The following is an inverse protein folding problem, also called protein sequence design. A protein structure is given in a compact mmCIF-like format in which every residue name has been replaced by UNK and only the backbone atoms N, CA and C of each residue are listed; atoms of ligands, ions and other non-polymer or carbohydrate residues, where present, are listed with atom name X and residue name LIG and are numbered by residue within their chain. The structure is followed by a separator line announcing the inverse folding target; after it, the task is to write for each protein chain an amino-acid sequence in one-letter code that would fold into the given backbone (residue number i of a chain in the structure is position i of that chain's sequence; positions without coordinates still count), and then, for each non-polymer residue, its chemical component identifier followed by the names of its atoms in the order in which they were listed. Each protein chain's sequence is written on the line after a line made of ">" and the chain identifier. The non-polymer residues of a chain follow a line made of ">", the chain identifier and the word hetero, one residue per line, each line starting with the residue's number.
data_IF_351929127469
#
_entry.id   IF_351929127469
#
_cell.length_a   1.000
_cell.length_b   1.000
_cell.length_c   1.000
_cell.angle_alpha   90.00
_cell.angle_beta   90.00
_cell.angle_gamma   90.00
#
_symmetry.space_group_name_H-M   'P 1'
#
loop_
_entity.id
_entity.type
_entity.pdbx_description
1 polymer ?
#
# COMPACT_ATOMS: atom_id res chain seq x y z
N UNK A 1 -15.74 16.71 -6.26
CA UNK A 1 -14.99 18.33 -5.81
C UNK A 1 -13.55 17.16 -4.83
N UNK A 2 -13.91 16.69 -4.09
CA UNK A 2 -12.44 16.25 -3.65
C UNK A 2 -11.09 14.71 -4.33
N UNK A 3 -12.17 14.13 -4.74
CA UNK A 3 -11.04 13.77 -6.51
C UNK A 3 -10.41 14.52 -7.53
N UNK A 4 -11.27 15.42 -7.63
CA UNK A 4 -10.51 16.89 -8.42
C UNK A 4 -9.38 17.64 -7.65
N UNK A 5 -9.45 18.01 -6.61
CA UNK A 5 -8.71 18.44 -4.92
C UNK A 5 -7.15 17.05 -5.80
N UNK A 6 -7.27 15.62 -5.04
CA UNK A 6 -6.35 14.86 -5.05
C UNK A 6 -6.15 15.13 -6.57
N UNK A 7 -6.08 14.95 -7.52
CA UNK A 7 -5.91 14.94 -8.90
C UNK A 7 -5.01 16.63 -9.52
N UNK A 8 -5.55 17.66 -9.05
CA UNK A 8 -4.98 18.97 -8.82
C UNK A 8 -3.17 18.53 -7.83
N UNK A 9 -3.73 18.31 -6.35
CA UNK A 9 -2.38 17.75 -5.60
C UNK A 9 -1.35 16.82 -6.70
N UNK A 10 -1.89 16.09 -7.36
CA UNK A 10 -0.49 15.07 -7.87
C UNK A 10 -0.03 15.97 -9.20
N UNK A 11 -0.18 17.21 -9.59
CA UNK A 11 0.07 17.86 -10.86
C UNK A 11 0.70 18.69 -10.16
N UNK A 12 0.61 19.38 -8.86
CA UNK A 12 1.46 20.83 -8.20
C UNK A 12 3.18 20.51 -7.55
N UNK A 13 3.72 21.15 -7.68
CA UNK A 13 4.81 21.07 -6.88
C UNK A 13 4.57 21.51 -5.19
N UNK A 14 4.94 20.44 -4.31
CA UNK A 14 5.24 20.34 -3.71
C UNK A 14 6.37 21.16 -2.58
N UNK A 15 7.23 21.02 -3.28
CA UNK A 15 7.97 21.57 -2.41
C UNK A 15 8.85 23.19 -3.26
N UNK A 16 9.37 23.60 -1.94
CA UNK A 16 9.82 25.09 -3.11
C UNK A 16 10.87 24.35 -3.82
N UNK A 17 12.09 25.97 -3.88
CA UNK A 17 13.11 25.60 -4.81
C UNK A 17 14.58 25.11 -4.11
N UNK A 18 14.11 24.95 -2.90
CA UNK A 18 15.39 24.49 -2.17
C UNK A 18 15.08 23.04 -2.00
N UNK A 19 13.84 22.48 -2.60
CA UNK A 19 13.60 21.02 -1.68
C UNK A 19 12.61 21.00 -0.71
N UNK A 20 12.18 21.94 0.56
CA UNK A 20 11.52 21.75 1.13
C UNK A 20 10.07 21.93 0.93
N UNK A 21 9.46 21.29 2.23
CA UNK A 21 8.02 21.08 1.90
C UNK A 21 6.99 22.62 1.77
N UNK A 22 6.43 22.81 1.11
CA UNK A 22 5.52 24.03 1.24
C UNK A 22 4.36 24.27 2.57
N UNK A 23 4.49 25.54 3.23
CA UNK A 23 3.81 25.41 4.44
C UNK A 23 2.15 25.09 4.16
N UNK A 24 1.81 25.63 3.09
CA UNK A 24 0.57 25.04 2.77
C UNK A 24 -0.20 23.89 2.65
N UNK A 25 1.16 22.57 2.62
CA UNK A 25 0.83 21.68 2.80
C UNK A 25 0.94 20.86 4.08
N UNK A 26 0.76 21.82 5.22
CA UNK A 26 0.07 21.59 6.64
C UNK A 26 -1.11 21.26 6.31
N UNK A 27 -1.85 22.17 6.28
CA UNK A 27 -3.89 22.18 5.54
C UNK A 27 -3.97 20.52 4.83
N UNK A 28 -3.34 20.37 3.60
CA UNK A 28 -3.23 19.10 2.67
C UNK A 28 -3.22 17.98 4.03
N UNK A 29 -2.19 17.75 4.35
CA UNK A 29 -2.01 16.61 5.11
C UNK A 29 -2.93 16.77 6.73
N UNK A 30 -3.66 17.88 6.66
CA UNK A 30 -4.83 17.36 7.63
C UNK A 30 -6.32 16.72 7.02
N UNK A 31 -6.12 17.93 5.90
CA UNK A 31 -7.24 17.06 4.47
C UNK A 31 -7.43 16.01 4.57
N UNK A 32 -6.37 15.61 3.82
CA UNK A 32 -5.75 13.94 4.05
C UNK A 32 -6.38 12.95 4.79
N UNK A 33 -5.75 13.23 6.09
CA UNK A 33 -6.24 12.50 7.30
C UNK A 33 -7.52 12.49 7.51
N UNK A 34 -8.28 13.50 7.43
CA UNK A 34 -10.02 13.54 7.90
C UNK A 34 -10.19 12.39 6.93
N UNK A 35 -10.05 12.55 5.68
CA UNK A 35 -10.15 11.66 4.50
C UNK A 35 -10.04 10.25 4.44
N UNK A 36 -8.77 10.04 4.75
CA UNK A 36 -8.49 8.96 5.23
C UNK A 36 -9.22 8.10 6.61
N UNK A 37 -9.74 9.06 7.64
CA UNK A 37 -10.74 8.20 8.73
C UNK A 37 -12.67 8.92 7.94
N UNK A 38 -12.79 9.19 7.12
CA UNK A 38 -14.42 9.36 6.71
C UNK A 38 -15.03 8.77 6.52
N UNK A 39 -16.18 8.47 6.77
CA UNK A 39 -17.62 7.26 7.03
C UNK A 39 -17.44 6.97 5.71
N UNK A 40 -17.14 7.99 4.58
CA UNK A 40 -17.45 6.90 3.02
C UNK A 40 -16.09 6.57 2.89
N UNK A 41 -16.42 5.13 2.17
CA UNK A 41 -15.43 3.65 2.10
C UNK A 41 -14.55 4.83 0.73
N UNK A 42 -15.51 5.33 -0.19
CA UNK A 42 -15.26 6.17 -1.54
C UNK A 42 -14.27 6.86 -1.12
N UNK A 43 -14.41 7.53 -0.40
CA UNK A 43 -13.24 8.92 -0.18
C UNK A 43 -12.23 8.40 0.75
N UNK A 44 -12.30 7.35 1.19
CA UNK A 44 -10.71 6.79 2.08
C UNK A 44 -10.28 5.62 1.09
N UNK A 45 -10.98 5.03 0.15
CA UNK A 45 -9.85 4.66 -0.69
C UNK A 45 -9.20 5.23 -1.86
N UNK A 46 -10.50 6.34 -2.54
CA UNK A 46 -9.75 7.17 -3.12
C UNK A 46 -8.17 7.94 -2.84
N UNK A 47 -8.35 8.64 -1.30
CA UNK A 47 -7.45 8.95 -0.65
C UNK A 47 -5.91 7.79 -0.60
N UNK A 48 -6.15 7.15 -0.29
CA UNK A 48 -4.66 5.74 -0.67
C UNK A 48 -4.36 5.67 -1.55
N UNK A 49 -5.41 5.69 -2.76
CA UNK A 49 -4.89 5.61 -3.87
C UNK A 49 -3.63 6.80 -4.03
N UNK A 50 -4.32 7.98 -3.65
CA UNK A 50 -3.35 9.09 -4.46
C UNK A 50 -2.08 9.02 -3.14
N UNK A 51 -2.18 8.49 -2.10
CA UNK A 51 -0.77 8.36 -1.59
C UNK A 51 0.05 7.22 -1.95
N UNK A 52 -0.06 6.23 -3.07
CA UNK A 52 0.61 5.80 -3.94
C UNK A 52 1.30 6.60 -4.79
N UNK A 53 1.21 7.68 -4.66
CA UNK A 53 1.61 8.78 -6.05
C UNK A 53 2.34 10.25 -5.13
N UNK A 54 2.60 10.04 -3.56
CA UNK A 54 3.13 11.41 -3.07
C UNK A 54 5.16 10.75 -2.54
N UNK A 55 5.66 11.46 -2.62
CA UNK A 55 7.27 10.93 -2.16
C UNK A 55 7.77 12.19 -1.57
N UNK A 56 6.70 12.98 -0.94
CA UNK A 56 7.25 13.98 0.24
C UNK A 56 7.27 13.08 1.85
N UNK A 57 7.84 12.61 2.19
CA UNK A 57 8.09 12.02 3.49
C UNK A 57 7.65 12.90 4.37
N UNK A 58 7.90 14.00 4.73
CA UNK A 58 7.17 14.70 5.53
C UNK A 58 5.86 15.56 5.31
N UNK A 59 5.09 14.76 4.43
CA UNK A 59 3.34 14.89 4.28
C UNK A 59 3.12 13.84 4.60
N UNK A 60 3.83 11.96 3.87
CA UNK A 60 3.44 11.17 3.91
C UNK A 60 3.38 10.42 5.81
N UNK A 61 4.53 10.84 6.73
CA UNK A 61 4.76 10.60 7.91
C UNK A 61 3.73 10.80 9.00
N UNK A 62 3.08 11.87 8.78
CA UNK A 62 1.55 12.13 9.78
C UNK A 62 0.49 11.01 9.60
N UNK A 63 0.21 10.77 8.23
CA UNK A 63 -0.48 9.96 7.86
C UNK A 63 -0.71 8.19 8.41
N UNK A 64 0.79 8.24 8.41
CA UNK A 64 0.85 6.40 8.49
C UNK A 64 0.01 5.90 9.90
N UNK A 65 -0.19 6.62 10.40
CA UNK A 65 -1.79 6.03 11.80
C UNK A 65 -2.79 5.48 11.17
N UNK A 66 -2.93 6.38 10.39
CA UNK A 66 -4.43 6.50 9.41
C UNK A 66 -4.33 6.10 8.40
N UNK A 67 -3.27 5.32 7.37
CA UNK A 67 -3.05 4.51 6.50
C UNK A 67 -3.10 3.03 6.90
N UNK A 68 -2.48 2.67 8.38
CA UNK A 68 -2.31 1.14 8.90
C UNK A 68 -3.18 0.84 9.55
N UNK A 69 -4.37 1.75 10.12
CA UNK A 69 -5.76 1.78 10.62
C UNK A 69 -6.75 1.43 9.64
N UNK A 70 -6.46 1.52 7.90
CA UNK A 70 -7.82 1.46 6.91
C UNK A 70 -6.86 -0.14 6.75
N UNK A 71 -6.02 -0.80 6.88
CA UNK A 71 -5.66 -2.18 7.15
C UNK A 71 -6.77 -3.41 7.64
N UNK A 72 -7.47 -2.85 8.54
CA UNK A 72 -8.08 -3.39 9.50
C UNK A 72 -9.99 -2.97 9.21
N UNK A 73 -10.27 -1.90 8.45
CA UNK A 73 -11.30 -1.73 7.62
C UNK A 73 -12.41 -2.76 7.04
N UNK A 74 -13.83 -2.42 7.66
CA UNK A 74 -14.51 -3.64 7.54
C UNK A 74 -15.01 -3.69 6.07
N UNK A 75 -14.42 -2.76 4.81
CA UNK A 75 -15.08 -2.34 3.62
C UNK A 75 -13.57 -3.15 3.14
N UNK A 76 -13.64 -4.28 1.89
CA UNK A 76 -12.35 -4.91 1.04
C UNK A 76 -11.94 -3.99 0.52
N UNK A 77 -13.23 -3.01 -0.40
CA UNK A 77 -12.07 -1.89 -1.19
C UNK A 77 -11.40 -0.69 -0.29
N UNK A 78 -11.82 -0.51 0.85
CA UNK A 78 -10.38 0.28 2.18
C UNK A 78 -9.31 -0.40 2.11
N UNK A 79 -9.03 -1.84 2.22
CA UNK A 79 -8.56 -2.57 2.97
C UNK A 79 -7.42 -2.80 1.91
N UNK A 80 -8.01 -3.36 0.27
CA UNK A 80 -6.59 -3.64 -0.95
C UNK A 80 -6.24 -1.81 -1.37
N UNK A 81 -6.51 -1.09 -0.68
CA UNK A 81 -6.00 0.24 -1.19
C UNK A 81 -5.31 0.72 -0.28
N UNK A 82 -5.60 -0.03 1.35
CA UNK A 82 -4.42 0.43 2.33
C UNK A 82 -3.10 -0.13 1.88
N UNK A 83 -2.99 -1.44 1.67
CA UNK A 83 -2.30 -2.19 1.46
C UNK A 83 -1.59 -1.80 0.29
N UNK A 84 -1.91 -1.32 -1.06
CA UNK A 84 -1.14 -0.89 -2.11
C UNK A 84 -0.30 0.83 -1.43
N UNK A 85 -0.82 1.24 -0.61
CA UNK A 85 -0.82 2.86 -0.10
C UNK A 85 0.86 2.04 0.66
N UNK A 86 0.74 1.22 2.02
CA UNK A 86 2.07 0.75 2.59
C UNK A 86 2.77 -0.05 1.82
N UNK A 87 2.40 -0.62 0.73
CA UNK A 87 3.48 -1.16 -0.38
C UNK A 87 4.10 -0.02 -1.10
N UNK A 88 3.35 1.41 -1.60
CA UNK A 88 4.16 2.36 -2.19
C UNK A 88 4.93 3.37 -1.19
N UNK A 89 4.38 3.18 0.26
CA UNK A 89 5.30 3.85 1.24
C UNK A 89 6.38 3.25 1.52
N UNK A 90 6.38 1.84 1.52
CA UNK A 90 7.54 0.95 2.18
C UNK A 90 8.57 1.43 0.83
N UNK A 91 8.28 1.62 -0.35
CA UNK A 91 9.25 1.33 -1.11
C UNK A 91 9.84 3.11 -1.49
N UNK A 92 9.28 3.59 -1.00
CA UNK A 92 10.30 5.11 -0.79
C UNK A 92 11.66 4.85 -0.09
N UNK A 93 12.48 5.59 -0.38
CA UNK A 93 14.22 5.69 -0.05
C UNK A 93 13.82 5.91 1.92
N UNK A 94 13.07 6.21 2.55
CA UNK A 94 13.03 5.70 4.11
C UNK A 94 11.84 4.94 4.35
N UNK A 95 11.37 4.51 3.59
CA UNK A 95 10.05 3.71 3.62
C UNK A 95 10.28 2.48 4.80
N UNK A 96 11.69 1.99 5.03
CA UNK A 96 11.47 1.21 6.19
C UNK A 96 12.05 1.60 7.18
N UNK A 97 12.06 3.10 7.33
CA UNK A 97 12.55 3.28 8.66
C UNK A 97 10.61 4.14 9.33
N UNK A 98 10.23 4.39 7.94
CA UNK A 98 8.59 4.90 7.92
C UNK A 98 8.08 3.58 8.59
N UNK A 99 7.95 2.48 7.94
CA UNK A 99 7.29 1.66 8.29
C UNK A 99 7.94 -0.32 8.61
N UNK A 100 9.00 0.14 9.46
CA UNK A 100 9.44 -0.83 9.40
C UNK A 100 9.26 -2.59 10.34
N UNK A 101 8.05 -2.57 10.10
CA UNK A 101 7.16 -3.50 10.68
C UNK A 101 6.02 -4.03 9.59
N UNK A 102 6.01 -3.41 8.09
CA UNK A 102 4.81 -2.99 7.65
C UNK A 102 5.51 -4.41 6.66
N UNK A 103 6.53 -5.39 6.58
CA UNK A 103 5.82 -7.16 5.88
C UNK A 103 5.33 -7.67 7.05
N UNK A 104 5.90 -7.39 8.37
CA UNK A 104 4.98 -8.50 9.39
C UNK A 104 3.03 -8.22 9.56
N UNK A 105 3.35 -6.96 8.91
CA UNK A 105 2.06 -6.52 9.34
C UNK A 105 0.89 -7.00 8.14
N UNK A 106 1.75 -7.04 6.96
CA UNK A 106 1.07 -7.44 5.50
C UNK A 106 1.00 -8.54 5.87
N UNK A 107 1.42 -9.49 5.93
CA UNK A 107 1.81 -11.07 6.35
C UNK A 107 0.74 -11.31 7.47
N UNK A 108 0.32 -10.85 8.41
CA UNK A 108 -0.89 -11.35 9.11
C UNK A 108 -1.85 -10.89 8.62
N UNK A 109 -2.08 -9.59 7.47
CA UNK A 109 -3.21 -9.42 6.83
C UNK A 109 -3.52 -10.61 5.46
N UNK A 110 -2.03 -10.85 4.80
CA UNK A 110 -2.51 -12.35 3.94
C UNK A 110 -3.01 -13.29 4.56
N UNK A 111 -2.45 -13.43 5.54
CA UNK A 111 -3.24 -14.73 6.28
C UNK A 111 -4.92 -14.62 6.64
N UNK A 112 -5.33 -13.69 6.84
CA UNK A 112 -6.79 -13.66 7.18
C UNK A 112 -7.54 -13.09 6.20
N UNK A 113 -6.91 -12.54 5.30
CA UNK A 113 -8.01 -12.02 4.21
C UNK A 113 -8.49 -12.54 3.17
N UNK A 114 -9.87 -12.15 3.23
CA UNK A 114 -10.90 -13.30 2.22
C UNK A 114 -10.90 -13.03 1.16
N UNK A 115 -11.11 -11.18 1.00
CA UNK A 115 -10.87 -10.59 -0.64
C UNK A 115 -9.94 -10.79 -1.55
N UNK A 116 -10.20 -11.36 -2.56
CA UNK A 116 -9.19 -12.00 -3.71
C UNK A 116 -8.78 -10.65 -4.37
N UNK A 117 -8.91 -9.91 -4.28
CA UNK A 117 -8.42 -8.51 -5.05
C UNK A 117 -7.36 -7.83 -3.74
N UNK A 118 -7.50 -7.56 -2.48
CA UNK A 118 -6.71 -7.13 -1.07
C UNK A 118 -5.73 -8.19 -0.79
N UNK A 119 -6.18 -10.08 -0.70
CA UNK A 119 -4.98 -11.18 -0.65
C UNK A 119 -4.26 -11.12 -2.01
N UNK A 120 -4.63 -10.56 -2.87
CA UNK A 120 -3.71 -10.69 -4.21
C UNK A 120 -2.80 -9.42 -3.87
N UNK A 121 -3.44 -8.09 -3.63
CA UNK A 121 -2.29 -7.05 -3.76
C UNK A 121 -1.39 -7.27 -2.14
N UNK A 122 -1.80 -7.94 -0.94
CA UNK A 122 -0.91 -8.32 -0.16
C UNK A 122 -0.08 -9.25 -0.43
N UNK A 123 -0.31 -10.20 -1.06
CA UNK A 123 1.06 -10.91 -1.52
C UNK A 123 2.02 -10.47 -2.42
N UNK A 124 1.61 -9.29 -3.61
CA UNK A 124 1.99 -8.42 -4.13
C UNK A 124 3.52 -7.45 -3.13
N UNK A 125 2.96 -7.61 -2.48
CA UNK A 125 3.76 -6.33 -1.35
C UNK A 125 4.89 -7.29 -0.76
N UNK A 126 4.14 -8.42 -0.03
CA UNK A 126 5.71 -9.34 0.50
C UNK A 126 6.21 -9.84 -0.59
N UNK A 127 5.94 -9.98 -1.80
CA UNK A 127 6.97 -10.52 -2.98
C UNK A 127 7.49 -9.07 -3.37
N UNK A 128 7.10 -8.02 -3.38
CA UNK A 128 8.08 -6.63 -3.93
C UNK A 128 9.20 -6.64 -2.93
N UNK A 129 8.83 -6.16 -1.53
CA UNK A 129 9.67 -6.00 -0.47
C UNK A 129 10.02 -6.48 0.53
N UNK A 130 9.43 -7.78 0.63
CA UNK A 130 9.79 -8.84 1.39
C UNK A 130 9.88 -10.33 1.61
N UNK A 131 10.64 -10.35 0.11
CA UNK A 131 10.20 -11.64 -1.14
C UNK A 131 10.29 -13.26 -0.34
N UNK A 132 11.08 -13.05 0.35
CA UNK A 132 11.49 -14.40 1.85
C UNK A 132 10.37 -14.83 2.13
N UNK A 133 9.26 -13.76 2.75
CA UNK A 133 8.05 -13.77 3.37
C UNK A 133 6.81 -14.50 2.39
N UNK A 134 6.77 -14.06 1.02
CA UNK A 134 6.08 -14.30 0.34
C UNK A 134 6.23 -15.80 -0.13
N UNK A 135 7.89 -15.98 -0.36
CA UNK A 135 8.42 -17.85 -0.67
C UNK A 135 7.67 -18.52 0.22
N UNK A 136 8.01 -18.26 1.88
CA UNK A 136 7.41 -19.07 2.63
C UNK A 136 6.42 -18.81 2.85
N UNK A 137 4.98 -17.99 2.65
CA UNK A 137 3.38 -18.12 2.28
C UNK A 137 3.17 -19.01 1.28
N UNK A 138 4.01 -19.08 0.46
CA UNK A 138 3.80 -20.11 -0.98
C UNK A 138 4.06 -21.12 -0.33
N UNK A 139 4.98 -21.64 0.35
CA UNK A 139 5.33 -23.43 0.29
C UNK A 139 4.39 -23.34 1.27
N UNK A 140 3.82 -23.16 1.87
CA UNK A 140 2.97 -23.05 3.40
C UNK A 140 1.36 -23.59 2.44
N UNK A 141 1.36 -23.18 1.52
CA UNK A 141 0.15 -23.23 0.50
C UNK A 141 0.12 -23.69 -0.81
N UNK A 142 0.70 -24.05 -1.17
CA UNK A 142 1.48 -24.70 -2.49
C UNK A 142 0.09 -25.64 -2.86
N UNK A 143 -0.10 -26.71 -2.55
CA UNK A 143 -1.49 -27.51 -2.74
C UNK A 143 -2.22 -27.34 -2.84
N UNK A 144 -2.61 -25.56 -2.41
CA UNK A 144 -4.46 -25.20 -3.02
C UNK A 144 -3.42 -24.18 -4.22
N UNK A 145 -2.65 -24.06 -4.43
CA UNK A 145 -2.40 -22.60 -5.47
C UNK A 145 -3.56 -22.63 -6.93
N UNK A 146 -4.18 -23.74 -6.72
CA UNK A 146 -4.76 -23.66 -8.18
C UNK A 146 -6.42 -23.59 -7.56
N UNK A 147 -6.64 -23.31 -6.05
CA UNK A 147 -7.91 -23.10 -5.89
C UNK A 147 -8.57 -21.64 -5.24
N UNK A 148 -6.98 -20.59 -5.54
CA UNK A 148 -6.72 -19.44 -5.39
C UNK A 148 -6.75 -18.68 -6.55
N UNK A 149 -7.42 -17.40 -6.71
CA UNK A 149 -8.19 -16.20 -7.42
C UNK A 149 -7.16 -16.30 -8.67
N UNK A 150 -7.09 -16.30 -9.82
CA UNK A 150 -6.73 -16.05 -11.22
C UNK A 150 -5.24 -15.22 -10.94
N UNK A 151 -5.67 -13.71 -10.71
CA UNK A 151 -5.13 -12.69 -10.30
C UNK A 151 -4.03 -13.41 -9.45
N UNK A 152 -4.41 -14.04 -8.13
CA UNK A 152 -3.39 -13.99 -7.37
C UNK A 152 -2.28 -15.53 -7.88
N UNK A 153 -2.60 -16.03 -8.56
CA UNK A 153 -2.05 -16.75 -9.13
C UNK A 153 -1.35 -16.49 -10.49
N UNK A 154 -1.42 -15.83 -11.04
CA UNK A 154 -0.42 -14.96 -11.77
C UNK A 154 0.65 -14.20 -11.41
N UNK A 155 0.17 -13.80 -9.92
CA UNK A 155 0.97 -12.87 -9.09
C UNK A 155 2.22 -14.01 -8.58
N UNK A 156 1.85 -15.29 -8.11
CA UNK A 156 2.79 -16.03 -8.06
C UNK A 156 3.71 -16.44 -9.29
N UNK A 157 3.10 -16.95 -10.47
CA UNK A 157 3.64 -17.22 -11.66
C UNK A 157 4.36 -16.28 -12.01
N UNK A 158 4.60 -14.68 -11.47
CA UNK A 158 5.85 -14.03 -11.31
C UNK A 158 7.03 -14.08 -10.35
N UNK A 159 6.37 -14.04 -9.76
CA UNK A 159 7.60 -14.44 -8.34
C UNK A 159 8.16 -15.74 -8.82
N UNK A 160 7.97 -17.02 -9.00
CA UNK A 160 8.06 -17.95 -9.42
C UNK A 160 9.67 -17.57 -10.33
N UNK A 161 8.46 -17.24 -11.72
CA UNK A 161 9.82 -17.15 -12.80
C UNK A 161 10.90 -16.09 -12.51
N UNK A 162 10.83 -14.86 -11.27
CA UNK A 162 11.99 -14.23 -11.31
C UNK A 162 12.57 -14.85 -9.61
N UNK A 163 12.53 -15.59 -9.19
CA UNK A 163 12.64 -16.07 -8.38
C UNK A 163 14.17 -17.53 -9.10
N UNK A 164 13.52 -18.46 -9.49
CA UNK A 164 14.18 -18.80 -10.57
C UNK A 164 15.52 -18.36 -11.46
N UNK A 165 14.91 -17.26 -12.03
CA UNK A 165 15.87 -16.22 -12.99
C UNK A 165 17.33 -15.93 -12.15
N UNK A 166 16.88 -15.26 -10.93
CA UNK A 166 17.82 -14.39 -9.64
C UNK A 166 18.97 -15.48 -9.11
N UNK A 167 18.07 -17.14 -9.14
CA UNK A 167 19.03 -18.01 -8.35
C UNK A 167 20.20 -18.92 -9.84
N UNK A 168 19.89 -18.65 -10.83
CA UNK A 168 20.95 -19.02 -11.73
C UNK A 168 22.33 -18.21 -11.75
#
# INVERSE_FOLDING_TARGET
>A
IQKLLLLYLEIIDKTDSQGRVLPEMILICQNLRNNLQHPNEYIRGVTLRFLCRLNETEIIEPLIPSVLSNLEHRHPFVRRNAILAVMSIYKLPQGEQLLGDAPETIEKVLSTEQDPSAKRNAFLMLFTCAQERAVNYLFTHIDRILDWGEQLQLVVLELIRKVCRTNK
#
